data_IF_033544212646
#
_entry.id   IF_033544212646
#
_cell.length_a   1.000
_cell.length_b   1.000
_cell.length_c   1.000
_cell.angle_alpha   90.00
_cell.angle_beta   90.00
_cell.angle_gamma   90.00
#
_symmetry.space_group_name_H-M   'P 1'
#
loop_
_entity.id
_entity.type
_entity.pdbx_description
1 polymer ?
#
# COMPACT_ATOMS: atom_id res chain seq x y z
N UNK A 1 -8.79 39.32 8.61
CA UNK A 1 -8.42 37.43 8.55
C UNK A 1 -9.65 36.69 7.57
N UNK A 2 -9.46 36.96 5.67
CA UNK A 2 -10.26 36.58 5.03
C UNK A 2 -8.30 35.67 3.66
N UNK A 3 -8.00 34.94 4.81
CA UNK A 3 -7.26 33.92 3.75
C UNK A 3 -7.73 32.66 2.80
N UNK A 4 -8.64 32.67 2.85
CA UNK A 4 -9.85 31.79 2.62
C UNK A 4 -11.25 32.19 1.78
N UNK A 5 -11.36 31.88 0.91
CA UNK A 5 -12.73 32.48 0.42
C UNK A 5 -13.22 31.42 -0.66
N UNK A 6 -14.48 31.62 -0.84
CA UNK A 6 -15.24 30.44 -1.56
C UNK A 6 -14.74 29.63 -2.96
N UNK A 7 -13.93 30.82 -3.65
CA UNK A 7 -13.16 30.57 -4.77
C UNK A 7 -11.99 29.76 -4.23
N UNK A 8 -11.57 29.39 -3.16
CA UNK A 8 -11.00 28.17 -2.85
C UNK A 8 -11.01 27.04 -3.00
N UNK A 9 -12.62 26.86 -2.85
CA UNK A 9 -13.11 25.19 -3.04
C UNK A 9 -12.78 24.89 -4.44
N UNK A 10 -12.73 25.69 -5.72
CA UNK A 10 -12.35 25.15 -6.94
C UNK A 10 -10.74 24.66 -6.34
N UNK A 11 -10.02 25.11 -6.15
CA UNK A 11 -8.74 24.19 -5.64
C UNK A 11 -8.20 23.06 -4.89
N UNK A 12 -9.86 22.31 -4.60
CA UNK A 12 -9.44 20.94 -3.57
C UNK A 12 -9.72 20.05 -5.13
N UNK A 13 -9.37 19.69 -4.60
CA UNK A 13 -9.01 18.12 -6.19
C UNK A 13 -9.97 17.25 -5.85
N UNK A 14 -11.27 18.15 -6.65
CA UNK A 14 -12.57 16.32 -6.29
C UNK A 14 -12.00 15.32 -6.79
N UNK A 15 -11.38 15.24 -7.95
CA UNK A 15 -10.80 13.75 -8.06
C UNK A 15 -10.87 13.03 -7.18
N UNK A 16 -9.57 13.53 -6.17
CA UNK A 16 -9.20 12.58 -5.11
C UNK A 16 -10.41 12.29 -4.06
N UNK A 17 -11.40 13.03 -3.68
CA UNK A 17 -12.36 12.85 -2.90
C UNK A 17 -13.47 11.68 -4.07
N UNK A 18 -13.79 12.04 -5.43
CA UNK A 18 -14.45 10.98 -5.87
C UNK A 18 -13.71 9.33 -6.02
N UNK A 19 -12.52 9.50 -5.90
CA UNK A 19 -11.85 8.59 -6.10
C UNK A 19 -11.42 7.66 -4.72
N UNK A 20 -11.89 8.14 -3.61
CA UNK A 20 -12.21 7.69 -2.43
C UNK A 20 -13.40 7.14 -1.94
N UNK A 21 -14.35 7.85 -2.66
CA UNK A 21 -15.72 7.30 -2.98
C UNK A 21 -15.72 5.85 -3.99
N UNK A 22 -15.06 5.95 -4.58
CA UNK A 22 -15.43 4.87 -5.90
C UNK A 22 -14.53 3.72 -5.38
N UNK A 23 -13.49 3.64 -4.73
CA UNK A 23 -12.88 2.72 -3.77
C UNK A 23 -13.77 2.32 -2.77
N UNK A 24 -14.28 2.92 -1.67
CA UNK A 24 -14.42 2.82 -0.90
C UNK A 24 -16.70 1.62 -1.48
N UNK A 25 -16.62 2.07 -2.27
CA UNK A 25 -18.16 1.25 -3.20
C UNK A 25 -17.34 0.06 -4.14
N UNK A 26 -16.32 0.01 -4.52
CA UNK A 26 -15.79 -0.92 -5.11
C UNK A 26 -15.18 -2.09 -3.77
N UNK A 27 -14.55 -1.85 -2.95
CA UNK A 27 -14.07 -2.75 -1.68
C UNK A 27 -15.91 -3.22 -0.90
N UNK A 28 -16.49 -2.52 -0.97
CA UNK A 28 -17.97 -3.23 -0.60
C UNK A 28 -18.71 -3.94 -1.32
N UNK A 29 -18.51 -4.11 -2.67
CA UNK A 29 -19.24 -4.69 -3.53
C UNK A 29 -18.01 -5.91 -3.83
N UNK A 30 -16.74 -5.66 -3.57
CA UNK A 30 -15.66 -6.76 -3.31
C UNK A 30 -15.82 -7.67 -2.20
N UNK A 31 -16.75 -7.06 -1.22
CA UNK A 31 -17.15 -8.15 0.22
C UNK A 31 -18.34 -8.29 -0.37
N UNK A 32 -19.35 -7.75 -1.04
CA UNK A 32 -20.81 -8.66 -0.77
C UNK A 32 -20.74 -9.98 -1.94
N UNK A 33 -19.86 -9.52 -3.02
CA UNK A 33 -19.58 -10.75 -4.01
C UNK A 33 -18.81 -12.03 -3.21
N UNK A 34 -17.93 -11.70 -2.52
CA UNK A 34 -17.18 -13.14 -1.52
C UNK A 34 -15.68 -12.99 -2.69
N UNK A 35 -15.68 -12.04 -3.73
CA UNK A 35 -13.93 -11.99 -3.90
C UNK A 35 -12.96 -11.33 -3.19
N UNK A 36 -13.16 -11.17 -1.92
CA UNK A 36 -12.25 -10.57 -1.03
C UNK A 36 -12.15 -12.33 0.12
N UNK A 37 -12.80 -12.80 -0.03
CA UNK A 37 -13.14 -14.13 0.52
C UNK A 37 -13.01 -15.17 -0.01
N UNK A 38 -12.46 -14.64 -1.85
CA UNK A 38 -11.81 -15.84 -2.39
C UNK A 38 -10.02 -16.10 -2.18
N UNK A 39 -10.59 -14.65 -2.92
CA UNK A 39 -8.66 -14.03 -2.76
C UNK A 39 -8.11 -14.70 -1.68
N UNK A 40 -8.48 -13.87 -0.62
CA UNK A 40 -7.79 -14.49 1.07
C UNK A 40 -7.66 -16.26 0.91
N UNK A 41 -9.06 -17.19 0.71
CA UNK A 41 -8.80 -18.73 0.69
C UNK A 41 -7.78 -19.00 -0.46
N UNK A 42 -7.58 -18.61 -1.19
CA UNK A 42 -6.21 -18.97 -2.15
C UNK A 42 -4.79 -18.41 -1.69
N UNK A 43 -4.79 -17.16 -1.39
CA UNK A 43 -3.78 -17.29 -0.53
C UNK A 43 -3.25 -18.30 0.50
N UNK A 44 -3.89 -18.43 0.96
CA UNK A 44 -4.48 -19.67 2.49
C UNK A 44 -4.01 -20.97 2.10
N UNK A 45 -4.06 -21.26 1.02
CA UNK A 45 -4.11 -22.39 0.11
C UNK A 45 -3.19 -22.47 -0.64
N UNK A 46 -2.48 -21.41 -1.09
CA UNK A 46 -1.76 -21.69 -2.30
C UNK A 46 -0.05 -21.11 -1.11
N UNK A 47 -0.30 -20.60 0.06
CA UNK A 47 0.84 -20.32 1.05
C UNK A 47 0.50 -20.86 2.20
N UNK A 48 0.92 -21.97 2.86
CA UNK A 48 0.29 -22.32 4.10
C UNK A 48 0.95 -22.12 5.42
N UNK A 49 0.68 -20.35 4.97
CA UNK A 49 0.00 -19.18 6.63
C UNK A 49 -0.13 -20.03 7.85
N UNK A 50 -1.33 -20.59 8.32
CA UNK A 50 -1.57 -21.21 9.29
C UNK A 50 -0.43 -22.01 9.64
N UNK A 51 0.60 -23.14 8.82
CA UNK A 51 2.04 -23.31 9.35
C UNK A 51 3.10 -22.60 9.55
N UNK A 52 3.30 -21.44 8.56
CA UNK A 52 4.20 -20.39 9.11
C UNK A 52 4.62 -19.88 10.38
N UNK A 53 5.70 -19.10 10.34
CA UNK A 53 6.21 -19.03 11.83
C UNK A 53 5.51 -17.16 10.97
N UNK A 54 4.89 -16.70 12.25
CA UNK A 54 3.96 -15.27 12.12
C UNK A 54 5.00 -14.31 11.21
N UNK A 55 6.60 -14.26 10.87
CA UNK A 55 7.27 -13.57 10.68
C UNK A 55 7.14 -13.84 9.21
N UNK A 56 7.38 -14.95 8.36
CA UNK A 56 7.01 -15.48 7.26
C UNK A 56 5.98 -15.41 6.63
N UNK A 57 5.02 -15.50 7.37
CA UNK A 57 3.25 -15.53 6.69
C UNK A 57 3.33 -13.41 6.69
N UNK A 58 4.18 -12.44 7.60
CA UNK A 58 3.98 -11.29 6.98
C UNK A 58 4.91 -10.84 6.25
N UNK A 59 5.87 -11.25 5.70
CA UNK A 59 6.52 -11.30 4.49
C UNK A 59 6.44 -11.93 3.63
N UNK A 60 5.29 -13.03 3.21
CA UNK A 60 4.23 -13.07 2.03
C UNK A 60 3.74 -12.26 1.83
N UNK A 61 2.73 -11.63 3.08
CA UNK A 61 1.86 -10.90 2.64
C UNK A 61 2.03 -9.36 1.86
N UNK A 62 3.30 -8.98 2.84
CA UNK A 62 4.23 -7.55 2.16
C UNK A 62 5.04 -7.74 0.86
N UNK A 63 5.07 -9.22 0.82
CA UNK A 63 5.44 -9.11 -0.73
C UNK A 63 4.56 -9.10 -1.80
N UNK A 64 3.51 -10.12 -1.68
CA UNK A 64 2.01 -9.54 -2.51
C UNK A 64 1.48 -8.06 -2.66
N UNK A 65 1.62 -7.25 -1.28
CA UNK A 65 1.59 -5.69 -1.52
C UNK A 65 2.74 -5.05 -2.12
N UNK A 66 3.83 -5.33 -2.76
CA UNK A 66 4.99 -5.16 -3.14
C UNK A 66 4.50 -5.21 -5.08
N UNK A 67 4.72 -6.48 -5.11
CA UNK A 67 4.25 -7.15 -6.14
C UNK A 67 2.72 -6.28 -7.08
N UNK A 68 1.75 -6.31 -6.08
CA UNK A 68 0.58 -5.95 -6.44
C UNK A 68 0.81 -4.30 -6.48
N UNK A 69 1.46 -3.79 -6.57
CA UNK A 69 2.00 -1.93 -6.20
C UNK A 69 2.79 -1.97 -7.61
N UNK A 70 3.52 -2.70 -8.32
CA UNK A 70 3.88 -2.89 -9.55
C UNK A 70 2.79 -2.31 -10.56
N UNK A 71 1.82 -3.25 -10.68
CA UNK A 71 0.83 -2.54 -11.43
C UNK A 71 -0.41 -1.21 -11.33
N UNK A 72 0.03 -0.85 -10.31
CA UNK A 72 -0.76 0.77 -9.96
C UNK A 72 0.28 1.88 -10.38
N UNK A 73 -0.56 2.97 -11.08
CA UNK A 73 0.43 3.93 -10.95
C UNK A 73 -0.06 4.98 -9.91
N UNK A 74 -0.77 4.76 -8.96
CA UNK A 74 -0.62 5.52 -8.03
C UNK A 74 -1.02 4.82 -6.25
N UNK A 75 -0.22 5.30 -5.58
CA UNK A 75 -0.54 4.58 -4.18
C UNK A 75 -1.77 4.30 -3.76
N UNK A 76 -2.77 5.50 -3.50
CA UNK A 76 -4.18 5.92 -3.38
C UNK A 76 -4.78 4.36 -3.92
N UNK A 77 -4.66 4.43 -5.04
CA UNK A 77 -5.24 3.04 -6.33
C UNK A 77 -4.62 1.79 -5.78
N UNK A 78 -3.10 1.55 -5.20
CA UNK A 78 -3.05 0.48 -4.92
C UNK A 78 -3.43 -0.03 -3.70
N UNK A 79 -3.87 1.03 -2.45
CA UNK A 79 -3.99 1.12 -1.05
C UNK A 79 -5.49 0.36 -1.01
N UNK A 80 -6.16 1.04 -1.69
CA UNK A 80 -7.87 0.31 -1.99
C UNK A 80 -8.10 -0.99 -2.43
N UNK A 81 -6.99 -1.25 -3.24
CA UNK A 81 -7.04 -3.10 -3.00
C UNK A 81 -6.81 -3.94 -2.11
N UNK A 82 -5.68 -3.07 -1.92
CA UNK A 82 -4.21 -3.75 -0.89
C UNK A 82 -5.03 -4.14 0.72
N UNK A 83 -5.79 -2.57 1.23
CA UNK A 83 -5.63 -2.84 2.53
C UNK A 83 -7.09 -4.17 3.00
N UNK A 84 -7.79 -3.77 2.31
CA UNK A 84 -8.82 -4.78 2.76
C UNK A 84 -8.24 -6.18 2.72
N UNK A 85 -7.52 -6.81 2.15
CA UNK A 85 -7.05 -7.60 2.34
C UNK A 85 -6.30 -8.02 3.26
N UNK A 86 -5.67 -7.11 3.52
CA UNK A 86 -3.92 -7.10 4.64
C UNK A 86 -4.79 -7.36 5.73
N UNK A 87 -6.10 -6.71 5.95
CA UNK A 87 -6.67 -6.28 7.40
C UNK A 87 -8.03 -7.92 7.15
N UNK A 88 -8.36 -7.93 6.30
CA UNK A 88 -8.45 -10.19 6.41
C UNK A 88 -7.86 -10.97 6.82
N UNK A 89 -6.80 -10.79 6.17
CA UNK A 89 -5.56 -11.55 6.94
C UNK A 89 -4.63 -11.32 8.22
N UNK A 90 -4.92 -10.29 8.79
CA UNK A 90 -4.25 -9.83 9.89
C UNK A 90 -4.80 -10.43 10.91
N UNK A 91 -5.99 -10.94 11.60
CA UNK A 91 -6.69 -12.02 12.10
C UNK A 91 -6.13 -13.72 12.21
N UNK A 92 -6.00 -14.13 11.08
CA UNK A 92 -5.99 -15.69 10.85
C UNK A 92 -4.53 -15.40 10.94
N UNK A 93 -3.40 -14.71 10.73
CA UNK A 93 -1.38 -14.59 11.16
C UNK A 93 -1.87 -14.58 12.53
N UNK A 94 -2.75 -13.70 13.62
CA UNK A 94 -2.28 -13.49 15.16
C UNK A 94 -1.71 -12.36 15.09
N UNK A 95 -2.07 -11.20 13.58
CA UNK A 95 -1.17 -10.00 13.78
C UNK A 95 -1.72 -8.75 14.51
N UNK A 96 -2.11 -7.89 14.93
CA UNK A 96 -2.85 -6.95 15.15
C UNK A 96 -3.42 -6.05 13.74
N UNK A 97 -4.47 -6.08 13.35
CA UNK A 97 -5.08 -5.22 12.23
C UNK A 97 -4.24 -4.05 12.24
N UNK A 98 -4.09 -3.09 12.99
CA UNK A 98 -3.42 -1.55 13.14
C UNK A 98 -2.45 -1.97 12.51
N UNK A 99 -1.27 -2.79 13.30
CA UNK A 99 0.04 -2.86 12.52
C UNK A 99 0.47 -3.55 11.47
N UNK A 100 -0.54 -3.80 10.74
CA UNK A 100 -0.61 -4.91 9.59
C UNK A 100 -0.93 -3.50 8.59
N UNK A 101 -1.67 -2.84 8.69
CA UNK A 101 -2.44 -1.86 8.43
C UNK A 101 -1.36 -0.38 7.84
N UNK A 102 -0.87 -0.27 8.92
CA UNK A 102 0.35 0.43 9.03
C UNK A 102 1.67 0.47 8.07
N UNK A 103 1.94 -1.20 8.07
CA UNK A 103 2.92 -1.90 7.87
C UNK A 103 2.76 -1.51 6.12
N UNK A 104 1.47 -1.55 6.00
CA UNK A 104 0.99 -1.65 4.02
C UNK A 104 0.76 0.13 3.71
N UNK A 105 0.30 0.77 4.64
CA UNK A 105 0.59 2.46 4.20
C UNK A 105 2.29 2.79 3.84
N UNK A 106 2.90 2.45 4.82
CA UNK A 106 4.60 2.51 5.13
C UNK A 106 4.64 2.31 3.29
N UNK A 107 4.83 0.94 3.01
CA UNK A 107 5.25 0.23 1.83
C UNK A 107 4.69 0.37 0.78
N UNK A 108 3.63 0.70 0.80
CA UNK A 108 3.23 1.25 -0.49
C UNK A 108 3.51 3.12 -0.96
N UNK A 109 3.55 3.78 -0.13
CA UNK A 109 4.31 4.89 -0.13
C UNK A 109 5.29 4.97 -0.44
N UNK A 110 5.81 4.12 -0.06
CA UNK A 110 7.75 4.23 0.01
C UNK A 110 8.25 3.49 -1.35
N UNK A 111 7.40 2.23 -1.95
CA UNK A 111 7.67 2.01 -3.24
C UNK A 111 7.01 2.67 -4.50
N UNK A 112 8.74 3.20 -5.14
CA UNK A 112 8.47 4.49 -6.41
C UNK A 112 9.05 3.82 -7.14
N UNK A 113 9.11 2.30 -7.52
CA UNK A 113 10.45 1.67 -8.34
C UNK A 113 10.46 1.72 -9.75
N UNK A 114 9.26 2.32 -10.25
CA UNK A 114 8.85 2.62 -11.42
C UNK A 114 8.40 4.14 -12.34
N UNK A 115 9.35 4.42 -13.04
CA UNK A 115 9.01 6.18 -13.35
C UNK A 115 7.31 6.56 -13.49
N UNK A 116 6.81 5.53 -13.94
CA UNK A 116 5.73 5.90 -13.91
C UNK A 116 4.18 6.03 -12.78
N UNK A 117 4.85 5.48 -11.22
CA UNK A 117 4.40 5.75 -10.33
C UNK A 117 4.41 7.18 -9.54
N UNK A 118 5.03 8.39 -10.15
CA UNK A 118 4.85 9.23 -9.56
C UNK A 118 5.51 10.32 -11.27
N UNK A 119 3.95 11.20 -11.71
CA UNK A 119 3.75 12.03 -13.00
C UNK A 119 5.26 13.07 -12.62
N UNK A 120 5.29 13.83 -11.60
CA UNK A 120 6.70 14.76 -11.78
C UNK A 120 7.97 13.69 -12.58
N UNK A 121 8.19 12.53 -11.69
CA UNK A 121 9.68 11.57 -12.30
C UNK A 121 9.09 11.24 -13.43
N UNK A 122 8.20 10.86 -13.76
CA UNK A 122 7.88 10.42 -15.14
C UNK A 122 8.36 11.22 -16.53
N UNK A 123 8.16 13.12 -16.11
CA UNK A 123 8.53 13.87 -17.21
C UNK A 123 9.52 14.53 -16.61
N UNK A 124 10.50 14.02 -16.05
CA UNK A 124 11.79 13.96 -15.96
C UNK A 124 12.74 12.91 -16.51
N UNK A 125 12.45 11.72 -16.18
CA UNK A 125 12.91 10.27 -16.79
C UNK A 125 12.72 10.69 -18.18
N UNK A 126 11.64 10.82 -18.98
CA UNK A 126 11.76 11.25 -20.65
C UNK A 126 12.45 12.58 -21.12
N UNK A 127 12.07 13.82 -20.28
CA UNK A 127 12.81 14.85 -20.92
C UNK A 127 14.26 15.34 -19.87
N UNK A 128 14.96 14.69 -19.50
CA UNK A 128 15.68 15.14 -18.66
C UNK A 128 16.95 14.11 -18.15
N UNK A 129 17.80 14.44 -17.49
CA UNK A 129 19.15 13.68 -17.14
C UNK A 129 19.01 12.34 -16.44
N UNK A 130 17.95 12.33 -15.72
CA UNK A 130 17.47 10.91 -15.13
C UNK A 130 16.97 9.75 -15.58
N UNK A 131 17.98 8.41 -15.91
CA UNK A 131 17.58 7.43 -16.27
C UNK A 131 16.20 6.49 -15.75
N UNK A 132 15.67 5.73 -16.46
CA UNK A 132 14.85 4.37 -15.89
C UNK A 132 15.80 3.60 -14.44
N UNK A 133 17.00 3.49 -14.80
CA UNK A 133 18.37 2.76 -13.68
C UNK A 133 18.28 3.46 -12.54
N UNK A 134 18.09 5.08 -12.37
CA UNK A 134 18.61 5.90 -11.35
C UNK A 134 17.00 5.81 -10.50
N UNK A 135 15.89 6.08 -11.47
CA UNK A 135 14.69 5.69 -10.48
C UNK A 135 14.49 4.58 -9.55
N UNK A 136 14.67 3.88 -10.48
CA UNK A 136 14.79 2.33 -10.19
C UNK A 136 15.73 1.80 -8.98
N UNK A 137 16.57 2.25 -8.99
CA UNK A 137 17.89 2.64 -7.80
C UNK A 137 17.27 3.34 -6.81
N UNK A 138 16.79 4.24 -6.96
CA UNK A 138 16.50 5.23 -5.74
C UNK A 138 15.25 4.77 -5.31
N UNK A 139 14.29 4.10 -6.11
CA UNK A 139 13.06 3.49 -5.21
C UNK A 139 13.47 1.61 -4.63
N UNK A 140 14.55 0.92 -5.07
CA UNK A 140 14.26 0.33 -4.39
C UNK A 140 15.49 0.81 -3.01
N UNK A 141 15.89 1.72 -2.75
CA UNK A 141 16.65 2.39 -1.35
C UNK A 141 15.88 2.60 -0.56
N UNK A 142 14.21 3.55 -0.85
CA UNK A 142 13.47 4.00 -0.25
C UNK A 142 12.22 1.97 0.04
N UNK A 143 12.30 1.67 -0.49
CA UNK A 143 11.68 0.24 -0.58
C UNK A 143 12.32 -0.36 0.71
N UNK A 144 13.83 -0.61 0.56
CA UNK A 144 14.84 -1.11 1.77
C UNK A 144 14.57 -0.36 3.28
N UNK A 145 14.24 0.89 2.89
CA UNK A 145 14.16 1.78 4.41
C UNK A 145 13.17 1.57 4.67
N UNK A 146 11.88 1.41 3.94
CA UNK A 146 10.59 1.56 4.55
C UNK A 146 10.36 -0.29 5.45
N UNK A 147 11.19 -1.13 4.76
CA UNK A 147 11.19 -2.35 5.34
C UNK A 147 11.86 -2.37 6.66
N UNK A 148 13.03 -1.77 6.58
CA UNK A 148 13.35 -1.48 8.27
C UNK A 148 12.63 -0.84 8.88
N UNK A 149 12.06 0.42 8.56
CA UNK A 149 10.89 0.73 9.14
C UNK A 149 10.24 -0.01 9.71
N UNK A 150 9.79 -1.12 8.94
CA UNK A 150 8.09 -1.79 9.37
C UNK A 150 8.96 -2.73 10.44
N UNK A 151 10.35 -3.50 10.09
CA UNK A 151 10.45 -4.39 11.10
C UNK A 151 10.92 -3.14 12.64
N UNK A 152 11.68 -1.95 12.58
CA UNK A 152 11.75 -1.44 14.02
C UNK A 152 10.40 -1.07 14.66
N UNK A 153 8.98 -0.81 13.79
CA UNK A 153 7.78 -0.36 14.41
C UNK A 153 7.38 -1.71 15.25
N UNK A 154 7.43 -3.21 14.47
CA UNK A 154 7.08 -4.17 14.97
C UNK A 154 8.06 -4.19 16.24
N UNK A 155 9.30 -4.57 16.15
CA UNK A 155 9.97 -4.73 17.29
C UNK A 155 10.36 -4.18 18.23
N UNK A 156 9.98 -2.41 18.39
CA UNK A 156 10.38 -1.66 19.20
C UNK A 156 9.04 -0.99 19.76
N UNK A 157 8.72 -0.20 18.23
CA UNK A 157 6.94 0.58 18.68
C UNK A 157 6.33 0.03 19.34
N UNK A 158 6.32 -1.11 18.77
CA UNK A 158 4.74 -1.81 19.44
C UNK A 158 4.78 -2.35 20.33
N UNK A 159 5.88 -3.01 20.93
CA UNK A 159 6.07 -3.67 22.36
C UNK A 159 5.59 -2.48 23.42
N UNK A 160 6.34 -1.13 23.05
CA UNK A 160 6.41 -0.36 24.18
C UNK A 160 4.17 0.22 24.34
N UNK A 161 3.91 0.28 23.04
CA UNK A 161 2.50 0.26 23.53
C UNK A 161 1.38 -0.91 24.08
N UNK A 162 2.22 -2.21 24.42
CA UNK A 162 1.43 -2.79 24.94
C UNK A 162 2.03 -3.21 26.97
#
# INVERSE_FOLDING_TARGET
MDVIDADDVKQVSWGVLLLFGAMLSLIEILNETGAIAWVVDQLLTAVPLRTLPTPAGVAVLLGAVIFIRLFFSTASACLAVSLPIVLATADPLGVSPLLAALAVVILVGSTSVLPFHMPPVLIVAERGPVGTRDVFTVGLSTLVAALVAIVLAWTFYWPMLD
#
